data_IF_864919135882
#
_entry.id   IF_864919135882
#
_cell.length_a   1.000
_cell.length_b   1.000
_cell.length_c   1.000
_cell.angle_alpha   90.00
_cell.angle_beta   90.00
_cell.angle_gamma   90.00
#
_symmetry.space_group_name_H-M   'P 1'
#
loop_
_entity.id
_entity.type
_entity.pdbx_description
1 polymer ?
#
# COMPACT_ATOMS: atom_id res chain seq x y z
N UNK A 1 36.23 65.86 -30.22
CA UNK A 1 34.95 65.80 -30.09
C UNK A 1 34.22 64.67 -31.23
N UNK A 2 34.55 64.78 -32.48
CA UNK A 2 33.97 63.71 -33.06
C UNK A 2 34.20 62.33 -32.73
N UNK A 3 34.81 61.57 -31.86
CA UNK A 3 35.36 60.45 -31.33
C UNK A 3 33.85 60.20 -30.28
N UNK A 4 33.93 61.13 -29.97
CA UNK A 4 32.41 61.36 -28.74
C UNK A 4 31.03 61.08 -29.16
N UNK A 5 31.09 62.04 -30.80
CA UNK A 5 29.93 61.75 -31.04
C UNK A 5 29.65 60.51 -32.00
N UNK A 6 30.49 59.94 -32.66
CA UNK A 6 30.32 58.73 -33.44
C UNK A 6 30.45 57.32 -32.21
N UNK A 7 30.80 57.55 -30.94
CA UNK A 7 30.61 56.57 -30.33
C UNK A 7 28.93 56.79 -29.37
N UNK A 8 28.18 58.12 -29.12
CA UNK A 8 27.20 58.67 -28.90
C UNK A 8 25.78 57.76 -30.38
N UNK A 9 26.54 57.75 -30.99
CA UNK A 9 25.87 57.19 -33.08
C UNK A 9 25.73 55.58 -32.69
N UNK A 10 26.55 55.34 -32.13
CA UNK A 10 26.67 53.77 -32.05
C UNK A 10 25.75 53.06 -31.03
N UNK A 11 26.01 54.01 -29.79
CA UNK A 11 25.48 53.56 -28.39
C UNK A 11 23.66 53.39 -29.34
N UNK A 12 23.29 55.07 -29.81
CA UNK A 12 21.78 55.43 -30.24
C UNK A 12 20.98 54.23 -31.06
N UNK A 13 22.35 53.47 -31.97
CA UNK A 13 21.84 52.41 -32.89
C UNK A 13 21.87 51.07 -32.29
N UNK A 14 22.57 51.08 -30.98
CA UNK A 14 22.15 49.63 -30.47
C UNK A 14 21.02 50.01 -29.45
N UNK A 15 20.49 50.80 -28.81
CA UNK A 15 19.47 51.34 -27.97
C UNK A 15 18.34 51.19 -28.71
N UNK A 16 18.05 51.37 -30.27
CA UNK A 16 17.24 51.27 -31.40
C UNK A 16 17.01 50.23 -31.22
N UNK A 17 17.76 48.98 -32.02
CA UNK A 17 18.03 47.73 -31.64
C UNK A 17 17.26 47.07 -30.46
N UNK A 18 17.58 47.35 -29.71
CA UNK A 18 17.59 46.84 -28.16
C UNK A 18 15.93 47.06 -28.35
N UNK A 19 15.95 48.01 -28.74
CA UNK A 19 14.09 48.77 -28.40
C UNK A 19 13.20 47.88 -29.16
N UNK A 20 13.70 47.35 -30.59
CA UNK A 20 12.97 47.00 -31.30
C UNK A 20 12.82 45.21 -31.29
N UNK A 21 13.85 44.90 -30.78
CA UNK A 21 13.91 43.29 -29.55
C UNK A 21 12.88 43.50 -28.54
N UNK A 22 12.86 44.35 -27.35
CA UNK A 22 11.95 44.33 -26.36
C UNK A 22 10.51 44.13 -27.67
N UNK A 23 10.12 44.74 -27.98
CA UNK A 23 8.75 44.94 -28.63
C UNK A 23 8.81 43.56 -29.64
N UNK A 24 9.59 42.73 -29.92
CA UNK A 24 9.11 41.46 -30.07
C UNK A 24 9.14 40.57 -29.37
N UNK A 25 9.99 41.14 -28.20
CA UNK A 25 9.80 40.29 -26.83
C UNK A 25 8.22 40.01 -26.35
N UNK A 26 7.74 41.57 -26.32
CA UNK A 26 6.78 41.77 -25.95
C UNK A 26 5.04 41.00 -26.86
N UNK A 27 5.33 40.95 -28.11
CA UNK A 27 4.52 40.73 -29.02
C UNK A 27 4.47 38.60 -29.25
N UNK A 28 5.93 38.43 -29.01
CA UNK A 28 5.69 36.80 -28.58
C UNK A 28 5.35 36.42 -27.23
N UNK A 29 5.25 37.42 -25.99
CA UNK A 29 4.14 37.19 -24.73
C UNK A 29 2.87 37.15 -25.33
N UNK A 30 2.52 38.06 -25.52
CA UNK A 30 1.09 38.42 -26.04
C UNK A 30 0.62 37.09 -26.88
N UNK A 31 1.62 36.25 -28.05
CA UNK A 31 1.20 35.46 -28.41
C UNK A 31 1.16 33.57 -27.86
N UNK A 32 2.38 34.09 -26.68
CA UNK A 32 2.32 32.69 -25.67
C UNK A 32 1.12 32.90 -24.56
N UNK A 33 0.45 33.82 -24.29
CA UNK A 33 -1.06 34.27 -23.41
C UNK A 33 -1.92 33.74 -24.50
N UNK A 34 -1.89 34.02 -25.57
CA UNK A 34 -3.03 33.21 -26.04
C UNK A 34 -3.03 31.97 -26.44
N UNK A 35 -1.80 31.15 -26.41
CA UNK A 35 -1.47 30.14 -26.50
C UNK A 35 -2.05 29.13 -25.15
N UNK A 36 -1.36 29.73 -24.42
CA UNK A 36 -2.14 29.46 -22.75
C UNK A 36 -3.33 29.36 -22.87
N UNK A 37 -4.35 30.49 -22.94
CA UNK A 37 -5.86 30.48 -23.15
C UNK A 37 -6.10 29.34 -23.75
N UNK A 38 -5.86 29.39 -24.85
CA UNK A 38 -6.42 28.00 -25.92
C UNK A 38 -5.93 26.85 -25.07
N UNK A 39 -5.18 26.20 -24.71
CA UNK A 39 -4.78 25.34 -24.11
C UNK A 39 -5.47 24.88 -23.04
N UNK A 40 -6.05 25.99 -22.09
CA UNK A 40 -7.13 25.69 -21.16
C UNK A 40 -8.13 25.47 -21.84
N UNK A 41 -8.48 26.26 -22.69
CA UNK A 41 -10.32 26.18 -23.47
C UNK A 41 -10.20 24.95 -24.36
N UNK A 42 -9.19 23.94 -24.63
CA UNK A 42 -9.00 23.39 -25.48
C UNK A 42 -9.02 21.80 -24.15
N UNK A 43 -8.43 22.15 -23.38
CA UNK A 43 -8.46 21.20 -21.98
C UNK A 43 -10.48 20.99 -21.58
N UNK A 44 -10.45 22.35 -21.40
CA UNK A 44 -12.10 22.25 -20.64
C UNK A 44 -12.98 21.37 -21.62
N UNK A 45 -12.78 21.74 -22.95
CA UNK A 45 -13.49 20.59 -24.21
C UNK A 45 -12.68 19.46 -24.29
N UNK A 46 -12.21 18.95 -23.68
CA UNK A 46 -11.25 17.38 -23.96
C UNK A 46 -12.32 17.07 -22.86
N UNK A 47 -12.26 18.01 -21.80
CA UNK A 47 -12.63 17.11 -19.99
C UNK A 47 -14.57 16.86 -20.48
N UNK A 48 -14.71 17.83 -21.23
CA UNK A 48 -16.33 17.72 -21.74
C UNK A 48 -16.40 17.02 -22.27
N UNK A 49 -15.58 16.58 -23.77
CA UNK A 49 -15.97 14.75 -24.69
C UNK A 49 -15.90 14.17 -23.96
N UNK A 50 -14.48 14.62 -22.98
CA UNK A 50 -14.55 12.85 -22.31
C UNK A 50 -15.63 12.22 -21.52
N UNK A 51 -16.42 13.18 -20.36
CA UNK A 51 -17.46 12.92 -19.61
C UNK A 51 -18.93 12.43 -20.44
N UNK A 52 -18.62 13.13 -21.90
CA UNK A 52 -19.74 12.18 -23.35
C UNK A 52 -19.46 11.00 -23.53
N UNK A 53 -18.15 10.40 -24.04
CA UNK A 53 -17.57 9.35 -24.40
C UNK A 53 -17.86 8.24 -23.41
N UNK A 54 -17.34 8.42 -22.30
CA UNK A 54 -17.53 7.75 -21.30
C UNK A 54 -18.82 6.79 -20.95
N UNK A 55 -19.65 7.56 -21.41
CA UNK A 55 -21.27 6.76 -21.52
C UNK A 55 -20.93 5.41 -22.93
N UNK A 56 -20.39 5.51 -24.08
CA UNK A 56 -20.06 4.79 -25.22
C UNK A 56 -19.20 3.59 -24.87
N UNK A 57 -18.38 4.09 -24.60
CA UNK A 57 -17.35 2.37 -24.26
C UNK A 57 -18.51 1.64 -22.93
N UNK A 58 -18.57 2.19 -21.79
CA UNK A 58 -19.28 1.28 -20.78
C UNK A 58 -21.16 0.85 -21.30
N UNK A 59 -21.33 1.58 -22.51
CA UNK A 59 -22.57 1.03 -22.90
C UNK A 59 -22.56 -0.26 -23.44
N UNK A 60 -21.14 -0.09 -24.50
CA UNK A 60 -20.51 -1.90 -24.95
C UNK A 60 -20.40 -2.76 -23.90
N UNK A 61 -20.02 -2.05 -23.03
CA UNK A 61 -19.43 -3.33 -21.94
C UNK A 61 -21.19 -3.65 -20.99
N UNK A 62 -22.17 -3.12 -20.95
CA UNK A 62 -23.50 -2.83 -20.24
C UNK A 62 -24.15 -4.03 -21.63
N UNK A 63 -24.35 -4.00 -22.84
CA UNK A 63 -24.64 -4.22 -23.68
C UNK A 63 -24.44 -5.79 -24.15
N UNK A 64 -24.02 -6.76 -23.36
CA UNK A 64 -23.16 -7.98 -23.57
C UNK A 64 -22.96 -8.03 -24.70
N UNK A 65 -22.20 -7.20 -25.15
CA UNK A 65 -22.11 -7.68 -26.68
C UNK A 65 -20.09 -7.53 -26.92
N UNK A 66 -19.40 -9.23 -26.76
CA UNK A 66 -18.40 -9.58 -27.39
C UNK A 66 -16.73 -9.00 -26.65
N UNK A 67 -17.05 -8.55 -25.61
CA UNK A 67 -15.70 -7.71 -24.86
C UNK A 67 -15.56 -9.16 -23.84
N UNK A 68 -13.92 -9.69 -24.20
CA UNK A 68 -13.43 -10.51 -23.38
C UNK A 68 -13.15 -10.36 -21.85
N UNK A 69 -13.21 -9.73 -21.02
CA UNK A 69 -13.56 -9.53 -19.69
C UNK A 69 -12.40 -10.46 -18.76
N UNK A 70 -12.12 -12.20 -19.20
CA UNK A 70 -11.69 -12.81 -18.86
C UNK A 70 -9.82 -12.30 -19.10
N UNK A 71 -9.49 -12.07 -20.40
CA UNK A 71 -8.02 -11.21 -20.18
C UNK A 71 -7.70 -10.06 -20.24
N UNK A 72 -8.63 -9.27 -19.13
CA UNK A 72 -8.10 -8.38 -18.54
C UNK A 72 -7.40 -8.70 -17.54
N UNK A 73 -6.27 -7.51 -17.52
CA UNK A 73 -5.02 -7.08 -16.60
C UNK A 73 -5.56 -6.62 -15.63
N UNK A 74 -4.96 -6.22 -14.37
CA UNK A 74 -5.06 -5.70 -13.41
C UNK A 74 -5.40 -4.31 -13.17
N UNK A 75 -4.62 -3.32 -14.71
CA UNK A 75 -5.23 -1.84 -14.93
C UNK A 75 -6.08 -1.84 -15.65
N UNK A 76 -6.35 -3.00 -16.14
CA UNK A 76 -7.71 -2.83 -17.07
C UNK A 76 -8.93 -2.90 -16.36
N UNK A 77 -8.69 -3.89 -15.05
CA UNK A 77 -9.65 -4.17 -14.36
C UNK A 77 -9.97 -2.68 -12.92
N UNK A 78 -9.06 -1.70 -13.07
CA UNK A 78 -9.23 -1.16 -11.72
C UNK A 78 -9.99 0.17 -12.83
N UNK A 79 -9.07 0.67 -14.58
CA UNK A 79 -10.19 1.48 -15.17
C UNK A 79 -11.41 1.13 -15.20
N UNK A 80 -12.02 0.05 -15.60
CA UNK A 80 -13.49 -0.89 -15.63
C UNK A 80 -14.33 -0.42 -14.31
N UNK A 81 -13.63 -0.67 -13.28
CA UNK A 81 -14.23 -0.22 -12.05
C UNK A 81 -14.35 1.01 -11.68
N UNK A 82 -13.36 1.83 -11.89
CA UNK A 82 -13.89 3.25 -11.69
C UNK A 82 -15.04 3.70 -12.40
N UNK A 83 -14.71 3.19 -14.24
CA UNK A 83 -15.80 3.91 -15.03
C UNK A 83 -17.27 3.19 -14.72
N UNK A 84 -17.31 2.32 -14.28
CA UNK A 84 -18.77 1.55 -13.50
C UNK A 84 -19.11 2.73 -12.30
N UNK A 85 -18.02 2.48 -11.65
CA UNK A 85 -18.58 3.94 -10.08
C UNK A 85 -19.12 5.34 -10.68
N UNK A 86 -18.36 5.73 -11.82
CA UNK A 86 -19.04 7.02 -12.51
C UNK A 86 -20.20 6.87 -12.81
N UNK A 87 -20.85 5.51 -13.35
CA UNK A 87 -21.49 5.44 -14.77
C UNK A 87 -22.86 5.25 -13.34
N UNK A 88 -22.78 4.33 -12.38
CA UNK A 88 -23.57 4.59 -11.27
C UNK A 88 -24.14 5.34 -10.69
N UNK A 89 -23.29 6.53 -10.74
CA UNK A 89 -23.48 7.73 -9.92
C UNK A 89 -23.95 8.55 -10.84
N UNK A 90 -24.17 8.78 -12.54
CA UNK A 90 -24.43 9.15 -13.20
C UNK A 90 -26.26 8.77 -13.21
N UNK A 91 -26.42 7.23 -13.39
CA UNK A 91 -27.68 6.86 -13.93
C UNK A 91 -28.90 6.77 -12.68
N UNK A 92 -27.90 7.26 -11.41
CA UNK A 92 -28.77 7.24 -9.87
C UNK A 92 -29.75 8.62 -10.11
N UNK A 93 -28.36 9.77 -10.46
CA UNK A 93 -29.47 10.91 -11.61
C UNK A 93 -30.03 11.45 -12.14
N UNK A 94 -30.16 10.03 -13.12
CA UNK A 94 -31.19 10.09 -13.99
C UNK A 94 -31.98 9.05 -13.67
N UNK A 95 -32.07 8.39 -12.68
CA UNK A 95 -33.61 7.83 -12.34
C UNK A 95 -33.20 6.43 -13.24
N UNK A 96 -32.32 5.62 -13.68
CA UNK A 96 -32.07 4.86 -14.76
C UNK A 96 -32.28 3.36 -14.30
N UNK A 97 -33.38 2.90 -13.77
CA UNK A 97 -33.12 2.07 -12.54
C UNK A 97 -32.75 0.27 -13.43
N UNK A 98 -32.43 0.07 -15.10
CA UNK A 98 -31.99 -0.91 -15.61
C UNK A 98 -30.35 -1.15 -15.95
N UNK A 99 -30.09 0.34 -16.00
CA UNK A 99 -29.23 0.67 -16.36
C UNK A 99 -27.97 0.10 -14.96
N UNK A 100 -28.60 0.90 -13.75
CA UNK A 100 -27.86 0.81 -12.65
C UNK A 100 -28.00 -1.32 -12.05
N UNK A 101 -28.82 -1.88 -12.64
CA UNK A 101 -28.98 -3.50 -12.41
C UNK A 101 -27.83 -3.92 -13.28
N UNK A 102 -27.83 -3.30 -14.75
CA UNK A 102 -25.99 -3.76 -15.50
C UNK A 102 -24.69 -3.58 -14.87
N UNK A 103 -25.03 -2.18 -14.10
CA UNK A 103 -23.64 -1.99 -13.64
C UNK A 103 -23.51 -2.40 -12.40
N UNK A 104 -24.18 -3.34 -11.68
CA UNK A 104 -23.82 -3.84 -10.29
C UNK A 104 -23.51 -5.73 -10.95
N UNK A 105 -24.06 -5.74 -12.02
CA UNK A 105 -23.32 -7.36 -12.21
C UNK A 105 -22.61 -6.91 -13.22
N UNK A 106 -21.89 -6.09 -14.06
CA UNK A 106 -21.16 -6.04 -14.64
C UNK A 106 -19.81 -5.73 -13.25
N UNK A 107 -20.23 -4.94 -12.48
CA UNK A 107 -19.20 -5.01 -11.05
C UNK A 107 -18.19 -6.42 -10.49
N UNK A 108 -19.38 -7.03 -10.17
CA UNK A 108 -19.31 -8.46 -10.02
C UNK A 108 -18.51 -8.98 -10.75
N UNK A 109 -18.70 -9.15 -11.97
CA UNK A 109 -17.83 -9.59 -12.92
C UNK A 109 -16.71 -9.00 -12.95
N UNK A 110 -16.56 -8.21 -13.30
CA UNK A 110 -15.15 -7.40 -13.10
C UNK A 110 -14.31 -7.92 -12.00
N UNK A 111 -14.63 -7.43 -10.52
CA UNK A 111 -14.40 -7.43 -9.74
C UNK A 111 -13.79 -8.76 -9.34
N UNK A 112 -14.47 -9.96 -9.82
CA UNK A 112 -14.23 -11.48 -9.54
C UNK A 112 -12.87 -11.57 -10.55
N UNK A 113 -12.83 -11.28 -12.00
CA UNK A 113 -11.77 -11.04 -12.59
C UNK A 113 -10.34 -10.43 -11.71
N UNK A 114 -10.46 -9.55 -11.25
CA UNK A 114 -9.33 -8.52 -10.52
C UNK A 114 -9.03 -9.37 -9.37
N UNK A 115 -9.62 -10.11 -8.78
CA UNK A 115 -9.59 -11.66 -7.58
C UNK A 115 -8.72 -12.61 -8.02
N UNK A 116 -9.36 -12.89 -9.02
CA UNK A 116 -8.36 -14.21 -10.20
C UNK A 116 -6.91 -13.43 -10.51
N UNK A 117 -6.58 -11.96 -11.05
CA UNK A 117 -5.27 -11.68 -11.23
C UNK A 117 -4.32 -11.58 -10.02
N UNK A 118 -5.62 -10.77 -9.40
CA UNK A 118 -4.49 -10.65 -7.99
C UNK A 118 -3.97 -12.00 -7.39
N UNK A 119 -4.50 -13.12 -7.29
CA UNK A 119 -4.00 -14.60 -7.01
C UNK A 119 -2.82 -14.82 -7.70
N UNK A 120 -3.13 -14.42 -8.98
CA UNK A 120 -2.09 -15.08 -10.04
C UNK A 120 -0.86 -14.38 -9.62
N UNK A 121 -1.16 -13.07 -9.09
CA UNK A 121 0.35 -12.26 -8.92
C UNK A 121 0.81 -12.61 -7.65
N UNK A 122 -0.09 -12.85 -6.62
CA UNK A 122 0.17 -13.47 -5.27
C UNK A 122 1.26 -15.00 -5.45
N UNK A 123 0.54 -15.60 -6.12
CA UNK A 123 1.54 -17.07 -6.36
C UNK A 123 2.42 -17.28 -7.11
N UNK A 124 2.82 -16.42 -7.86
CA UNK A 124 3.89 -16.01 -8.58
C UNK A 124 5.20 -15.37 -7.85
N UNK A 125 4.56 -14.19 -7.21
CA UNK A 125 5.57 -13.43 -6.14
C UNK A 125 4.61 -12.08 -5.76
N UNK A 126 4.35 -12.43 -4.28
CA UNK A 126 4.33 -11.16 -3.53
C UNK A 126 4.93 -9.53 -3.83
N UNK A 127 6.06 -9.93 -4.20
CA UNK A 127 6.79 -8.94 -3.98
C UNK A 127 6.27 -7.94 -5.56
N UNK A 128 6.27 -8.89 -6.40
CA UNK A 128 5.34 -8.00 -7.48
C UNK A 128 4.32 -7.00 -7.24
N UNK A 129 3.54 -7.44 -6.77
CA UNK A 129 2.29 -6.21 -5.89
C UNK A 129 3.08 -5.21 -5.05
N UNK A 130 4.28 -4.87 -4.52
CA UNK A 130 4.93 -3.59 -4.47
C UNK A 130 5.33 -3.00 -5.72
N UNK A 131 5.39 -3.16 -6.69
CA UNK A 131 6.29 -2.55 -7.70
C UNK A 131 4.59 -2.31 -8.54
N UNK A 132 3.55 -3.13 -8.47
CA UNK A 132 1.91 -2.90 -9.40
C UNK A 132 1.42 -1.83 -8.67
N UNK A 133 1.26 -0.26 -8.94
CA UNK A 133 0.58 0.60 -8.80
C UNK A 133 -0.92 0.34 -9.13
N UNK A 134 -1.37 -0.65 -9.75
CA UNK A 134 -2.94 -0.81 -9.80
C UNK A 134 -3.33 -1.86 -8.75
N UNK A 135 -2.55 -2.31 -8.27
CA UNK A 135 -2.58 -3.05 -6.46
C UNK A 135 -3.44 -2.58 -5.73
N UNK A 136 -2.86 -1.29 -5.68
CA UNK A 136 -3.24 -0.13 -4.87
C UNK A 136 -4.51 0.66 -5.10
N UNK A 137 -4.54 0.66 -6.45
CA UNK A 137 -5.85 1.27 -6.41
C UNK A 137 -6.75 0.22 -6.70
N UNK A 138 -6.59 -1.27 -7.05
CA UNK A 138 -7.74 -2.17 -6.85
C UNK A 138 -7.96 -2.51 -5.48
N UNK A 139 -6.83 -2.36 -4.62
CA UNK A 139 -7.46 -2.60 -3.13
C UNK A 139 -8.36 -1.25 -2.67
N UNK A 140 -8.45 -0.05 -2.62
CA UNK A 140 -9.04 0.95 -2.80
C UNK A 140 -10.41 1.51 -3.16
N UNK A 141 -10.67 0.41 -4.45
CA UNK A 141 -11.91 0.56 -4.79
C UNK A 141 -12.54 -0.38 -3.94
N UNK A 142 -12.23 -1.67 -3.11
CA UNK A 142 -13.16 -2.42 -2.26
C UNK A 142 -13.23 -2.26 -0.88
N UNK A 143 -14.24 -2.81 -0.43
CA UNK A 143 -15.11 -3.08 0.43
C UNK A 143 -14.03 -3.39 1.70
N UNK A 144 -13.82 -3.13 3.17
CA UNK A 144 -12.86 -3.74 4.33
C UNK A 144 -12.86 -5.13 4.25
N UNK A 145 -13.96 -5.87 4.14
CA UNK A 145 -14.02 -7.12 4.64
C UNK A 145 -13.58 -7.77 3.37
N UNK A 146 -13.65 -7.81 2.10
CA UNK A 146 -12.70 -7.76 1.22
C UNK A 146 -11.22 -7.65 0.86
N UNK A 147 -10.59 -6.61 1.42
CA UNK A 147 -9.60 -6.22 1.54
C UNK A 147 -8.66 -6.98 2.76
N UNK A 148 -9.48 -7.51 3.78
CA UNK A 148 -8.74 -7.85 5.08
C UNK A 148 -8.99 -9.75 4.47
N UNK A 149 -9.64 -9.96 3.46
CA UNK A 149 -9.45 -11.55 2.53
C UNK A 149 -8.28 -11.27 2.17
N UNK A 150 -8.04 -10.33 1.41
CA UNK A 150 -6.50 -9.77 0.44
C UNK A 150 -5.03 -10.41 1.27
N UNK A 151 -5.20 -9.47 2.64
CA UNK A 151 -4.33 -9.07 3.74
C UNK A 151 -4.36 -10.88 4.11
N UNK A 152 -5.52 -11.55 5.22
CA UNK A 152 -5.07 -12.95 5.32
C UNK A 152 -4.35 -13.64 3.64
N UNK A 153 -4.62 -13.88 2.61
CA UNK A 153 -3.97 -14.70 1.51
C UNK A 153 -1.99 -14.08 1.33
N UNK A 154 -2.36 -12.69 1.52
CA UNK A 154 -0.75 -12.21 1.18
C UNK A 154 0.11 -12.87 2.01
N UNK A 155 -0.59 -12.59 3.91
CA UNK A 155 0.38 -13.05 4.85
C UNK A 155 0.15 -14.40 4.98
N UNK A 156 -0.60 -15.14 4.75
CA UNK A 156 -0.76 -17.18 4.22
C UNK A 156 0.11 -17.34 2.76
N UNK A 157 0.63 -16.58 2.16
CA UNK A 157 1.69 -16.75 1.16
C UNK A 157 3.07 -16.42 1.82
N UNK A 158 3.28 -15.50 2.20
CA UNK A 158 4.79 -15.16 3.09
C UNK A 158 4.76 -15.97 4.41
N UNK A 159 3.80 -16.71 5.41
CA UNK A 159 4.39 -17.84 6.13
C UNK A 159 4.44 -18.99 5.36
N UNK A 160 4.72 -19.18 4.49
CA UNK A 160 5.14 -20.61 3.48
C UNK A 160 6.51 -19.92 2.89
N UNK A 161 6.71 -18.60 2.47
CA UNK A 161 7.82 -17.93 2.34
C UNK A 161 8.79 -18.02 3.51
N UNK A 162 8.67 -17.69 5.10
CA UNK A 162 8.90 -17.69 5.50
C UNK A 162 9.96 -18.99 6.61
N UNK A 163 8.59 -19.77 6.70
CA UNK A 163 9.06 -21.53 6.76
C UNK A 163 9.90 -22.03 6.13
N UNK A 164 10.05 -21.58 4.73
CA UNK A 164 10.63 -22.01 3.27
C UNK A 164 12.50 -21.80 4.33
N UNK A 165 12.28 -20.73 4.19
CA UNK A 165 13.71 -19.95 4.47
C UNK A 165 14.43 -20.09 5.93
N UNK A 166 12.98 -20.95 6.83
CA UNK A 166 14.16 -20.96 8.56
C UNK A 166 14.22 -22.19 8.29
N UNK A 167 14.11 -23.52 7.29
CA UNK A 167 14.28 -24.63 7.22
C UNK A 167 16.13 -24.26 7.20
N UNK A 168 17.12 -23.64 6.31
CA UNK A 168 18.17 -23.36 6.05
C UNK A 168 18.86 -22.05 6.96
N UNK A 169 18.09 -21.98 8.02
CA UNK A 169 19.15 -21.33 9.43
C UNK A 169 19.77 -21.92 10.35
N UNK A 170 20.82 -22.14 10.28
CA UNK A 170 21.49 -23.50 11.57
C UNK A 170 21.77 -22.30 12.58
N UNK A 171 22.23 -21.47 12.67
CA UNK A 171 23.19 -20.48 13.45
C UNK A 171 22.57 -19.19 13.90
N UNK A 172 22.65 -18.77 14.90
CA UNK A 172 21.94 -17.37 15.00
C UNK A 172 20.64 -17.13 15.10
N UNK A 173 19.80 -18.04 15.07
CA UNK A 173 18.47 -18.28 14.95
C UNK A 173 17.43 -17.11 15.50
N UNK A 174 17.83 -16.54 16.60
CA UNK A 174 16.95 -15.44 17.17
C UNK A 174 17.48 -13.99 16.36
N UNK A 175 18.78 -13.61 15.85
CA UNK A 175 19.00 -12.72 14.78
C UNK A 175 18.02 -12.77 13.71
N UNK A 176 18.44 -14.15 12.87
CA UNK A 176 17.84 -14.11 11.80
C UNK A 176 15.90 -14.31 11.52
N UNK A 177 14.98 -14.92 12.18
CA UNK A 177 14.13 -14.57 12.76
C UNK A 177 13.31 -13.39 13.02
N UNK A 178 13.81 -12.82 13.84
CA UNK A 178 13.59 -11.14 14.17
C UNK A 178 14.08 -10.56 12.55
N UNK A 179 14.51 -10.40 11.96
CA UNK A 179 15.14 -9.99 10.93
C UNK A 179 14.08 -10.15 9.96
N UNK A 180 13.37 -11.42 9.76
CA UNK A 180 12.76 -11.83 9.16
C UNK A 180 11.42 -11.06 9.36
N UNK A 181 10.46 -10.91 10.76
CA UNK A 181 9.61 -10.44 10.76
C UNK A 181 10.06 -9.29 10.96
N UNK A 182 10.74 -8.34 10.85
CA UNK A 182 10.69 -7.45 10.30
C UNK A 182 11.05 -6.73 9.08
N UNK A 183 11.57 -7.76 7.95
CA UNK A 183 11.52 -7.80 6.80
C UNK A 183 9.51 -7.43 6.31
N UNK A 184 9.37 -8.72 6.55
CA UNK A 184 7.88 -8.81 6.91
C UNK A 184 6.46 -7.68 6.99
N UNK A 185 7.20 -7.23 8.00
CA UNK A 185 6.25 -6.18 8.42
C UNK A 185 6.97 -4.99 7.65
N UNK A 186 8.16 -4.58 7.08
CA UNK A 186 7.75 -3.27 6.09
C UNK A 186 6.95 -4.01 4.95
N UNK A 187 7.26 -5.06 4.28
CA UNK A 187 6.53 -5.70 2.97
C UNK A 187 5.21 -5.45 3.27
N UNK A 188 4.55 -5.85 4.46
CA UNK A 188 3.21 -5.73 4.58
C UNK A 188 2.39 -3.87 4.69
N UNK A 189 3.50 -3.32 5.81
CA UNK A 189 3.28 -1.80 5.24
C UNK A 189 3.51 -1.06 3.93
N UNK A 190 4.02 -1.55 3.15
CA UNK A 190 4.22 -1.04 2.08
C UNK A 190 2.78 -1.23 0.91
N UNK A 191 2.48 -2.80 0.88
CA UNK A 191 1.56 -3.16 0.86
C UNK A 191 -0.03 -2.72 1.22
N UNK A 192 -0.43 -2.15 2.31
CA UNK A 192 -1.10 -1.73 3.29
C UNK A 192 -0.62 -0.48 4.02
N UNK A 193 -0.62 0.38 3.66
CA UNK A 193 0.16 1.78 4.02
C UNK A 193 -1.22 2.07 5.54
N UNK A 194 -2.33 2.08 5.30
CA UNK A 194 -3.87 2.78 6.32
C UNK A 194 -2.85 1.43 7.65
N UNK A 195 -2.65 0.70 7.64
CA UNK A 195 -2.33 -0.63 8.88
C UNK A 195 -1.17 0.30 9.82
N UNK A 196 -0.33 1.00 8.97
CA UNK A 196 0.45 1.68 9.53
C UNK A 196 0.47 2.00 11.08
N UNK A 197 -0.92 2.77 11.17
CA UNK A 197 -1.68 3.14 12.49
C UNK A 197 -2.07 2.56 13.30
N UNK A 198 -2.96 1.74 13.23
CA UNK A 198 -3.49 0.50 14.05
C UNK A 198 -2.09 -0.67 14.33
N UNK A 199 -1.47 -1.15 13.67
CA UNK A 199 -0.23 -1.28 14.15
C UNK A 199 0.74 -0.85 14.89
N UNK A 200 1.04 0.61 14.93
CA UNK A 200 1.89 1.20 15.74
C UNK A 200 0.53 1.43 17.18
N UNK A 201 -0.54 1.99 17.30
CA UNK A 201 -1.22 1.95 18.27
C UNK A 201 -1.22 0.59 19.23
N UNK A 202 -1.11 -0.26 18.38
CA UNK A 202 -1.42 -2.06 19.09
C UNK A 202 0.01 -2.20 19.69
N UNK A 203 1.19 -1.70 18.91
CA UNK A 203 2.30 -2.39 19.53
C UNK A 203 3.30 -0.84 20.38
N UNK A 204 2.75 -0.09 20.87
CA UNK A 204 3.09 0.88 21.74
C UNK A 204 2.58 0.20 22.90
N UNK A 205 1.49 -0.19 23.25
CA UNK A 205 1.08 -1.25 24.41
C UNK A 205 1.86 -2.33 24.37
N UNK A 206 2.78 -2.29 23.99
CA UNK A 206 3.70 -3.46 24.37
C UNK A 206 4.04 -3.88 26.26
N UNK A 207 3.57 -3.38 27.10
CA UNK A 207 4.09 -3.42 28.23
C UNK A 207 2.44 -4.55 28.62
N UNK A 208 1.61 -4.37 28.38
CA UNK A 208 0.08 -5.31 28.62
C UNK A 208 -0.02 -6.61 27.94
N UNK A 209 0.14 -7.79 29.07
CA UNK A 209 -0.05 -9.37 28.83
C UNK A 209 -1.52 -9.34 27.68
N UNK A 210 -1.26 -9.04 26.41
CA UNK A 210 -2.71 -9.22 25.74
C UNK A 210 -2.69 -10.97 25.10
N UNK A 211 -4.30 -11.28 25.12
CA UNK A 211 -4.52 -12.47 24.58
C UNK A 211 -3.90 -12.69 22.85
N UNK A 212 -4.00 -14.00 22.25
CA UNK A 212 -3.52 -13.64 21.09
C UNK A 212 -5.32 -13.35 19.98
N UNK A 213 -5.57 -13.68 20.98
CA UNK A 213 -6.99 -13.73 20.40
C UNK A 213 -8.08 -12.06 20.12
N UNK A 214 -7.00 -11.10 21.13
CA UNK A 214 -7.50 -9.92 20.87
C UNK A 214 -6.19 -9.22 19.75
N UNK A 215 -5.37 -10.25 19.51
CA UNK A 215 -4.12 -9.36 18.59
C UNK A 215 -4.49 -9.11 16.73
N UNK A 216 -4.07 -8.19 16.28
CA UNK A 216 -4.01 -8.24 15.19
C UNK A 216 -3.81 -9.27 14.33
N UNK A 217 -3.69 -9.07 12.85
CA UNK A 217 -3.36 -10.15 11.60
C UNK A 217 -2.11 -10.13 11.63
N UNK A 218 -1.62 -8.90 11.63
CA UNK A 218 0.27 -9.27 11.73
C UNK A 218 1.12 -9.88 12.67
N UNK A 219 0.38 -9.42 13.79
CA UNK A 219 0.97 -10.35 15.02
C UNK A 219 0.65 -11.77 15.09
N UNK A 220 -0.56 -12.45 14.73
CA UNK A 220 -0.66 -13.35 14.69
C UNK A 220 -0.05 -14.41 13.57
N UNK A 221 -0.04 -13.48 12.57
CA UNK A 221 1.44 -13.81 11.06
C UNK A 221 2.79 -14.46 11.90
N UNK A 222 3.00 -13.09 12.98
CA UNK A 222 4.52 -13.15 13.64
C UNK A 222 4.59 -14.03 14.46
N UNK A 223 3.47 -14.35 15.28
CA UNK A 223 4.00 -15.26 15.90
C UNK A 223 3.56 -16.88 15.35
N UNK A 224 3.10 -16.96 14.39
CA UNK A 224 2.79 -18.24 13.41
C UNK A 224 4.25 -18.42 12.64
N UNK A 225 5.47 -17.37 12.66
CA UNK A 225 6.38 -17.30 11.83
C UNK A 225 7.60 -18.09 12.94
N UNK A 226 7.29 -17.40 13.83
CA UNK A 226 8.18 -17.55 15.28
C UNK A 226 7.98 -19.02 16.30
N UNK A 227 6.85 -19.16 15.95
CA UNK A 227 6.86 -20.56 16.91
C UNK A 227 7.69 -21.76 16.18
N UNK A 228 7.98 -21.68 15.24
CA UNK A 228 9.26 -23.00 15.13
C UNK A 228 10.71 -22.67 15.70
N UNK A 229 10.83 -21.05 15.89
CA UNK A 229 12.26 -20.98 16.34
C UNK A 229 11.87 -21.15 18.32
N UNK A 230 10.97 -20.90 18.53
CA UNK A 230 10.50 -20.81 19.91
C UNK A 230 10.36 -22.59 20.44
N UNK A 231 10.13 -23.44 19.58
CA UNK A 231 10.07 -25.04 19.62
C UNK A 231 11.71 -25.58 19.35
N UNK A 232 12.35 -25.10 19.08
CA UNK A 232 13.49 -25.17 19.09
C UNK A 232 14.12 -24.84 20.50
N UNK A 233 13.86 -23.84 21.38
CA UNK A 233 14.59 -23.59 22.23
C UNK A 233 13.82 -24.19 23.21
N UNK A 234 14.83 -24.10 24.34
CA UNK A 234 14.43 -24.57 26.25
C UNK A 234 13.83 -23.30 26.77
N UNK A 235 13.17 -24.05 27.96
CA UNK A 235 12.28 -22.62 28.53
C UNK A 235 13.27 -22.06 29.05
N UNK A 236 14.40 -22.32 29.56
CA UNK A 236 15.37 -21.37 30.54
C UNK A 236 15.80 -20.00 29.18
N UNK A 237 15.90 -20.86 28.18
CA UNK A 237 16.34 -19.66 26.59
C UNK A 237 15.05 -18.56 26.04
N UNK A 238 13.84 -19.29 26.36
CA UNK A 238 12.79 -18.24 26.39
C UNK A 238 12.57 -17.20 27.27
N UNK A 239 12.66 -17.80 28.52
CA UNK A 239 12.47 -17.08 29.77
C UNK A 239 13.63 -15.77 29.87
N UNK A 240 14.77 -16.07 29.52
CA UNK A 240 16.23 -15.29 29.44
C UNK A 240 15.75 -14.21 28.49
N UNK A 241 15.02 -14.92 27.03
CA UNK A 241 14.96 -13.47 25.62
C UNK A 241 13.68 -12.55 25.93
N UNK A 242 12.58 -13.40 26.86
CA UNK A 242 11.71 -12.31 27.09
C UNK A 242 12.09 -11.41 28.34
N UNK A 243 12.94 -12.07 29.13
CA UNK A 243 13.36 -10.67 30.15
C UNK A 243 14.59 -9.87 29.37
N UNK A 244 15.17 -9.92 28.28
CA UNK A 244 16.32 -9.15 27.60
C UNK A 244 15.59 -8.54 26.91
N UNK A 245 14.55 -9.02 26.12
CA UNK A 245 13.68 -7.90 24.84
C UNK A 245 12.79 -6.88 26.00
N UNK A 246 12.02 -7.47 27.01
CA UNK A 246 11.17 -6.37 27.77
C UNK A 246 12.33 -5.24 28.61
N UNK A 247 13.62 -5.58 28.99
CA UNK A 247 14.50 -4.68 29.54
C UNK A 247 14.86 -3.54 27.88
N UNK A 248 15.38 -4.13 27.04
CA UNK A 248 15.66 -3.62 25.37
C UNK A 248 14.81 -2.34 25.36
N UNK A 249 13.36 -3.26 24.96
CA UNK A 249 12.16 -2.16 24.71
C UNK A 249 11.88 -1.18 25.56
N UNK A 250 12.17 -1.20 27.01
CA UNK A 250 11.80 -0.11 27.95
C UNK A 250 13.11 0.80 27.61
N UNK A 251 14.27 0.53 27.42
CA UNK A 251 15.26 1.15 27.03
C UNK A 251 14.59 2.31 25.78
N UNK A 252 14.54 1.62 25.08
CA UNK A 252 14.57 2.17 23.84
C UNK A 252 13.16 3.24 23.19
N UNK A 253 11.97 2.79 23.90
CA UNK A 253 11.15 3.14 23.79
C UNK A 253 10.30 5.22 24.39
N UNK A 254 11.47 5.53 25.03
CA UNK A 254 11.53 6.99 24.87
C UNK A 254 12.13 7.68 23.20
N UNK A 255 12.53 6.66 22.85
CA UNK A 255 13.43 7.57 21.75
C UNK A 255 12.56 7.15 20.46
N UNK A 256 11.55 6.76 19.99
CA UNK A 256 10.51 6.59 19.21
C UNK A 256 9.83 7.74 19.12
N UNK A 257 9.48 8.18 17.93
CA UNK A 257 8.81 9.42 16.87
C UNK A 257 7.48 8.71 17.24
N UNK A 258 6.73 9.94 17.19
CA UNK A 258 5.10 9.76 17.23
C UNK A 258 4.77 9.93 15.31
N UNK A 259 5.56 10.29 15.17
CA UNK A 259 5.91 10.81 13.32
C UNK A 259 6.38 9.84 13.02
N UNK A 260 7.07 8.77 13.33
CA UNK A 260 7.55 8.23 12.35
C UNK A 260 7.08 7.18 11.39
N UNK A 261 7.27 7.17 10.28
CA UNK A 261 7.48 5.93 9.33
C UNK A 261 7.88 4.87 9.80
N UNK A 262 6.25 3.99 10.12
CA UNK A 262 7.04 2.23 10.85
C UNK A 262 8.25 1.84 10.43
N UNK A 263 8.53 2.39 8.96
CA UNK A 263 9.56 1.36 8.07
C UNK A 263 11.12 2.30 8.91
N UNK A 264 11.51 3.32 9.81
CA UNK A 264 12.23 3.70 10.49
C UNK A 264 12.32 3.10 11.79
N UNK A 265 11.39 2.60 12.06
CA UNK A 265 11.65 1.81 13.64
C UNK A 265 11.04 0.53 13.58
N UNK A 266 11.58 0.21 12.41
CA UNK A 266 10.89 -1.34 12.28
C UNK A 266 11.79 -2.59 13.07
N UNK A 267 12.93 -2.77 13.14
CA UNK A 267 13.77 -2.70 14.46
C UNK A 267 13.11 -3.49 15.78
N UNK A 268 12.40 -1.68 16.32
CA UNK A 268 11.72 -1.30 17.74
C UNK A 268 10.38 -2.63 17.21
N UNK A 269 9.80 -2.39 16.25
CA UNK A 269 8.58 -3.57 16.47
C UNK A 269 8.77 -5.05 15.80
N UNK A 270 9.69 -5.26 15.65
CA UNK A 270 10.49 -6.70 15.31
C UNK A 270 10.59 -7.23 16.81
N UNK A 271 11.09 -6.34 17.76
CA UNK A 271 11.19 -6.41 19.10
C UNK A 271 10.14 -6.68 19.86
N UNK A 272 9.16 -5.69 19.51
CA UNK A 272 8.08 -5.97 20.81
C UNK A 272 7.01 -7.26 20.02
N UNK A 273 6.95 -7.40 18.60
CA UNK A 273 6.40 -8.49 17.94
C UNK A 273 7.21 -9.85 18.76
N UNK A 274 8.37 -10.17 18.71
CA UNK A 274 9.12 -11.13 19.56
C UNK A 274 8.59 -11.35 20.60
N UNK A 275 8.54 -10.25 21.44
CA UNK A 275 8.14 -10.24 23.08
C UNK A 275 7.02 -10.59 23.12
N UNK A 276 6.06 -9.94 22.49
CA UNK A 276 4.16 -10.39 22.82
C UNK A 276 4.36 -11.94 22.27
N UNK A 277 4.66 -12.18 21.36
CA UNK A 277 4.97 -13.90 21.03
C UNK A 277 5.39 -14.75 22.01
N UNK A 278 6.71 -14.41 22.46
CA UNK A 278 7.41 -15.30 23.30
C UNK A 278 6.74 -15.25 24.53
N UNK A 279 6.06 -14.15 25.22
CA UNK A 279 5.65 -14.14 26.41
C UNK A 279 3.83 -15.16 26.25
N UNK A 280 3.38 -15.10 24.51
CA UNK A 280 2.04 -15.89 24.38
C UNK A 280 2.77 -17.58 24.07
N UNK A 281 3.20 -18.18 23.82
CA UNK A 281 4.11 -19.04 23.72
C UNK A 281 4.27 -19.73 25.23
N UNK A 282 5.19 -19.15 26.11
CA UNK A 282 5.19 -19.50 27.48
C UNK A 282 4.09 -19.56 27.65
N UNK A 283 3.01 -18.22 28.06
CA UNK A 283 1.84 -18.71 28.85
C UNK A 283 0.90 -20.03 28.79
N UNK A 284 0.99 -20.79 27.10
CA UNK A 284 0.65 -21.37 26.59
C UNK A 284 0.62 -22.73 27.18
N UNK A 285 2.66 -22.72 27.46
CA UNK A 285 2.84 -24.27 27.92
C UNK A 285 2.75 -24.54 29.14
N UNK A 286 2.74 -23.62 30.25
CA UNK A 286 1.98 -23.37 31.31
C UNK A 286 0.87 -23.94 31.72
N UNK A 287 0.06 -23.46 31.00
CA UNK A 287 -1.10 -24.01 30.85
C UNK A 287 -1.58 -25.24 30.42
N UNK A 288 -0.63 -26.11 29.57
CA UNK A 288 -0.63 -27.34 29.35
C UNK A 288 -0.24 -28.27 30.73
N UNK A 289 0.84 -27.59 31.32
CA UNK A 289 1.45 -28.48 32.17
C UNK A 289 0.33 -28.33 33.21
N UNK A 290 -0.35 -27.44 33.64
CA UNK A 290 -1.16 -27.25 34.99
C UNK A 290 -2.04 -28.08 34.44
N UNK A 291 -2.68 -28.51 33.23
CA UNK A 291 -3.84 -29.18 32.89
C UNK A 291 -2.86 -31.18 32.64
N UNK A 292 -2.28 -30.91 32.76
CA UNK A 292 -1.30 -32.54 32.52
C UNK A 292 -1.24 -32.83 34.44
N UNK A 293 -0.95 -31.34 35.25
CA UNK A 293 -0.88 -31.95 36.74
C UNK A 293 -2.61 -32.20 37.57
N UNK A 294 -3.42 -31.93 36.52
CA UNK A 294 -4.59 -32.14 37.77
C UNK A 294 -5.59 -33.88 37.17
N UNK A 295 -4.57 -34.38 36.38
CA UNK A 295 -5.27 -35.76 36.46
C UNK A 295 -4.01 -36.74 37.43
N UNK A 296 -4.14 -36.78 38.93
CA UNK A 296 -3.74 -37.98 40.18
C UNK A 296 -5.00 -37.03 41.46
N UNK A 297 -6.31 -37.64 41.27
CA UNK A 297 -7.00 -38.25 42.65
C UNK A 297 -7.92 -39.81 41.42
#
# INVERSE_FOLDING_TARGET
MEEKIKNLEEKLLVLEQLRKKAESFRLMNESIRRYMNRVEALDTRIRAIDAQIVNYDLVDLLSEETIDISSMNLETVVSVMKDILCAISQFKEDGSADYLERCSDLWKRVRKIGFLRLNEAIYRSTESLMMDPSFGEFVRLLDRNLVHRIQVKVLQSRKAECLRKSAYIRSNKEFLFRSMVQQELHMFLRLFPWESKEIYNRLMDFEEERPLVNSGLFECFSFSVLKEYFESCTLEELESLRSRLSADLKRKAPGISVEGEAGQDGEFYANVLVLVSVRHYLSSKQAHCAQDEVVEI
#
